data_IF_490278517268
#
_entry.id   IF_490278517268
#
_cell.length_a   1.000
_cell.length_b   1.000
_cell.length_c   1.000
_cell.angle_alpha   90.00
_cell.angle_beta   90.00
_cell.angle_gamma   90.00
#
_symmetry.space_group_name_H-M   'P 1'
#
loop_
_entity.id
_entity.type
_entity.pdbx_description
1 polymer ?
#
# COMPACT_ATOMS: atom_id res chain seq x y z
N UNK A 1 29.36 -44.30 -11.04
CA UNK A 1 29.18 -42.75 -11.72
C UNK A 1 27.54 -43.00 -12.06
N UNK A 2 26.84 -42.24 -10.94
CA UNK A 2 25.40 -42.44 -11.29
C UNK A 2 25.01 -40.93 -10.94
N UNK A 3 24.56 -39.99 -10.71
CA UNK A 3 24.18 -38.82 -10.37
C UNK A 3 23.10 -39.42 -10.20
N UNK A 4 22.24 -38.97 -8.80
CA UNK A 4 21.31 -38.95 -8.29
C UNK A 4 20.71 -37.86 -8.62
N UNK A 5 20.33 -37.45 -9.36
CA UNK A 5 19.31 -36.35 -9.57
C UNK A 5 17.80 -36.01 -9.15
N UNK A 6 18.37 -35.66 -7.89
CA UNK A 6 16.50 -35.57 -7.05
C UNK A 6 15.88 -34.03 -7.89
N UNK A 7 15.03 -34.87 -8.98
CA UNK A 7 14.01 -33.57 -9.43
C UNK A 7 13.51 -32.67 -8.33
N UNK A 8 14.30 -32.01 -7.93
CA UNK A 8 13.27 -30.43 -7.36
C UNK A 8 12.10 -30.07 -8.44
N UNK A 9 10.99 -30.81 -7.82
CA UNK A 9 9.85 -30.45 -8.16
C UNK A 9 9.47 -28.72 -7.79
N UNK A 10 9.40 -28.02 -9.19
CA UNK A 10 9.05 -26.51 -9.58
C UNK A 10 8.38 -26.24 -7.78
N UNK A 11 8.02 -25.03 -7.04
CA UNK A 11 7.61 -24.70 -6.09
C UNK A 11 6.61 -23.90 -6.66
N UNK A 12 5.52 -24.89 -7.24
CA UNK A 12 4.23 -24.28 -7.82
C UNK A 12 2.94 -24.10 -6.95
N UNK A 13 3.31 -25.24 -5.52
CA UNK A 13 2.02 -25.47 -5.23
C UNK A 13 2.07 -23.73 -4.16
N UNK A 14 2.94 -23.64 -3.53
CA UNK A 14 3.00 -22.52 -2.48
C UNK A 14 2.12 -21.11 -3.03
N UNK A 15 3.33 -21.02 -4.58
CA UNK A 15 2.58 -19.87 -5.52
C UNK A 15 1.21 -19.70 -6.00
N UNK A 16 0.70 -20.63 -5.99
CA UNK A 16 -0.68 -20.69 -6.39
C UNK A 16 -1.65 -20.95 -4.86
N UNK A 17 -1.41 -21.21 -4.47
CA UNK A 17 -2.29 -20.87 -3.47
C UNK A 17 -2.05 -19.62 -2.50
N UNK A 18 -1.33 -18.84 -2.62
CA UNK A 18 -0.69 -17.58 -2.41
C UNK A 18 -1.44 -16.88 -3.08
N UNK A 19 -1.56 -16.86 -4.47
CA UNK A 19 -2.22 -16.10 -5.24
C UNK A 19 -3.48 -16.48 -5.22
N UNK A 20 -4.37 -17.42 -4.80
CA UNK A 20 -5.73 -17.84 -4.73
C UNK A 20 -6.12 -17.19 -3.10
N UNK A 21 -5.26 -17.06 -2.27
CA UNK A 21 -5.47 -16.68 -0.66
C UNK A 21 -5.50 -14.55 -1.06
N UNK A 22 -4.60 -14.46 -2.00
CA UNK A 22 -4.64 -12.73 -2.59
C UNK A 22 -6.04 -12.10 -2.80
N UNK A 23 -6.65 -13.21 -3.79
CA UNK A 23 -7.74 -13.23 -4.98
C UNK A 23 -8.73 -13.47 -3.84
N UNK A 24 -8.71 -13.96 -2.87
CA UNK A 24 -9.76 -14.28 -2.30
C UNK A 24 -9.91 -12.80 -1.15
N UNK A 25 -8.66 -12.26 -0.53
CA UNK A 25 -8.69 -10.93 0.44
C UNK A 25 -9.23 -10.06 -1.00
N UNK A 26 -8.89 -9.97 -1.69
CA UNK A 26 -9.26 -8.83 -2.80
C UNK A 26 -11.17 -8.77 -3.17
N UNK A 27 -11.54 -9.85 -3.24
CA UNK A 27 -12.45 -10.34 -3.33
C UNK A 27 -13.68 -9.76 -2.22
N UNK A 28 -13.11 -10.01 -0.60
CA UNK A 28 -13.47 -9.61 0.30
C UNK A 28 -13.73 -8.25 0.86
N UNK A 29 -12.59 -7.33 -0.30
CA UNK A 29 -12.57 -6.03 -0.08
C UNK A 29 -13.12 -5.53 -1.16
N UNK A 30 -13.61 -6.13 -2.38
CA UNK A 30 -14.24 -5.22 -3.32
C UNK A 30 -16.00 -5.76 -3.21
N UNK A 31 -16.32 -6.24 -1.83
CA UNK A 31 -17.63 -5.95 -1.55
C UNK A 31 -17.84 -5.23 -0.18
N UNK A 32 -16.70 -4.34 -0.31
CA UNK A 32 -16.89 -3.62 1.32
C UNK A 32 -17.18 -2.38 0.66
N UNK A 33 -17.60 -0.85 1.51
CA UNK A 33 -17.31 0.10 0.92
C UNK A 33 -16.45 1.02 0.53
N UNK A 34 -16.23 1.47 0.31
CA UNK A 34 -14.36 2.12 0.25
C UNK A 34 -14.62 3.23 1.69
N UNK A 35 -15.80 3.48 2.43
CA UNK A 35 -16.02 3.81 3.57
C UNK A 35 -15.64 3.10 4.97
N UNK A 36 -16.29 1.53 4.47
CA UNK A 36 -15.71 0.42 5.39
C UNK A 36 -14.39 0.23 5.20
N UNK A 37 -13.57 0.04 4.38
CA UNK A 37 -12.02 -0.14 3.90
C UNK A 37 -11.42 0.95 4.54
N UNK A 38 -11.80 2.24 4.33
CA UNK A 38 -11.28 3.11 5.31
C UNK A 38 -11.31 3.28 6.80
N UNK A 39 -11.85 2.66 7.43
CA UNK A 39 -12.59 2.49 8.72
C UNK A 39 -11.07 0.94 9.16
N UNK A 40 -11.49 0.46 8.37
CA UNK A 40 -10.44 -0.82 9.01
C UNK A 40 -8.72 -0.33 8.36
N UNK A 41 -8.51 0.97 7.15
CA UNK A 41 -7.22 1.48 7.82
C UNK A 41 -6.79 2.14 8.85
N UNK A 42 -7.92 2.83 9.03
CA UNK A 42 -7.79 3.54 10.08
C UNK A 42 -7.18 3.11 11.67
N UNK A 43 -8.06 2.05 11.79
CA UNK A 43 -7.90 0.81 12.96
C UNK A 43 -6.60 -0.16 12.56
N UNK A 44 -5.69 0.33 11.44
CA UNK A 44 -4.60 -0.54 11.69
C UNK A 44 -4.60 -2.34 10.58
N UNK A 45 -6.16 -2.08 10.28
CA UNK A 45 -6.45 -3.51 9.90
C UNK A 45 -6.35 -3.76 8.61
N UNK A 46 -5.27 -3.82 7.81
CA UNK A 46 -4.36 -3.82 6.55
C UNK A 46 -4.75 -5.15 5.44
N UNK A 47 -5.38 -6.38 6.51
CA UNK A 47 -4.84 -7.58 5.91
C UNK A 47 -3.43 -8.30 5.31
N UNK A 48 -3.99 -9.55 5.01
CA UNK A 48 -2.39 -10.34 5.33
C UNK A 48 -1.73 -10.28 3.34
N UNK A 49 -2.30 -10.08 2.60
CA UNK A 49 -1.99 -9.95 1.03
C UNK A 49 -1.78 -8.10 0.71
N UNK A 50 -2.02 -7.58 1.66
CA UNK A 50 -2.04 -5.82 1.41
C UNK A 50 -2.83 -5.46 0.09
N UNK A 51 -4.12 -6.69 -0.12
CA UNK A 51 -5.10 -6.23 -1.38
C UNK A 51 -5.81 -5.22 -0.69
N UNK A 52 -6.10 -4.51 0.38
CA UNK A 52 -6.80 -3.71 0.75
C UNK A 52 -6.35 -2.29 0.09
N UNK A 53 -4.73 -1.99 -0.43
CA UNK A 53 -4.42 -1.09 -1.02
C UNK A 53 -5.02 -0.74 -2.80
N UNK A 54 -4.69 -1.80 -2.82
CA UNK A 54 -4.87 -2.07 -4.61
C UNK A 54 -6.66 -2.01 -4.62
N UNK A 55 -7.42 -2.10 -3.62
CA UNK A 55 -8.90 -1.78 -3.90
C UNK A 55 -9.34 -0.49 -3.53
N UNK A 56 -8.26 0.08 -2.52
CA UNK A 56 -8.50 1.54 -2.05
C UNK A 56 -8.29 2.29 -3.49
N UNK A 57 -6.83 2.02 -4.28
CA UNK A 57 -6.34 2.87 -5.29
C UNK A 57 -7.25 2.55 -6.96
N UNK A 58 -8.03 1.55 -7.38
CA UNK A 58 -9.10 1.23 -7.51
C UNK A 58 -10.45 1.94 -7.70
N UNK A 59 -10.74 1.72 -6.23
CA UNK A 59 -11.93 1.93 -6.15
C UNK A 59 -11.99 3.42 -5.22
N UNK A 60 -11.54 3.99 -4.77
CA UNK A 60 -11.44 5.08 -3.98
C UNK A 60 -11.19 6.71 -4.63
N UNK A 61 -12.11 7.63 -4.38
CA UNK A 61 -11.62 9.10 -4.54
C UNK A 61 -10.40 9.73 -3.61
N UNK A 62 -9.87 10.56 -3.91
CA UNK A 62 -8.82 10.91 -3.33
C UNK A 62 -9.69 12.01 -2.64
N UNK A 63 -10.98 12.57 -2.65
CA UNK A 63 -11.68 12.98 -1.60
C UNK A 63 -11.77 12.19 -0.61
N UNK A 64 -11.83 11.27 -0.99
CA UNK A 64 -12.46 10.08 0.04
C UNK A 64 -11.43 9.67 1.53
N UNK A 65 -9.79 9.25 0.37
CA UNK A 65 -8.96 8.55 1.00
C UNK A 65 -7.93 9.12 1.49
N UNK A 66 -7.51 10.14 0.92
CA UNK A 66 -6.24 11.05 0.16
C UNK A 66 -5.55 11.45 1.93
N UNK A 67 -6.86 12.12 3.09
CA UNK A 67 -6.08 12.08 4.31
C UNK A 67 -5.81 11.02 4.83
N UNK A 68 -6.56 10.07 4.98
CA UNK A 68 -6.51 8.62 5.41
C UNK A 68 -5.16 8.12 5.08
N UNK A 69 -5.07 7.79 4.15
CA UNK A 69 -3.75 7.02 3.71
C UNK A 69 -2.30 8.23 4.12
N UNK A 70 -2.83 9.32 3.71
CA UNK A 70 -1.65 10.10 4.46
C UNK A 70 -1.30 10.32 5.94
N UNK A 71 -2.31 9.88 6.75
CA UNK A 71 -1.94 9.64 8.16
C UNK A 71 -1.64 8.12 8.15
N UNK A 72 -1.43 7.34 7.78
CA UNK A 72 -1.45 6.29 7.85
C UNK A 72 0.77 6.27 7.47
N UNK A 73 1.20 6.76 6.48
CA UNK A 73 2.25 6.84 6.11
C UNK A 73 2.89 7.85 7.35
N UNK A 74 2.44 8.62 8.41
CA UNK A 74 2.74 9.44 9.34
C UNK A 74 2.90 8.63 10.37
N UNK A 75 2.57 7.16 10.34
CA UNK A 75 3.06 6.23 11.66
C UNK A 75 4.29 5.79 11.24
N UNK A 76 5.17 5.97 12.78
CA UNK A 76 6.08 5.19 13.28
C UNK A 76 6.51 4.01 13.33
N UNK A 77 5.28 3.26 13.38
CA UNK A 77 4.91 1.84 13.79
C UNK A 77 4.48 0.82 12.73
N UNK A 78 4.32 1.61 11.43
CA UNK A 78 3.65 0.67 10.56
C UNK A 78 4.83 -0.10 9.59
N UNK A 79 4.86 -1.43 9.69
CA UNK A 79 5.68 -1.89 8.61
C UNK A 79 5.79 -1.51 7.47
N UNK A 80 7.02 -1.39 6.95
CA UNK A 80 7.95 -0.94 5.30
C UNK A 80 6.73 -1.31 4.34
N UNK A 81 6.36 -2.80 3.92
CA UNK A 81 5.65 -3.48 3.42
C UNK A 81 4.36 -2.44 2.89
N UNK A 82 3.86 -2.15 4.04
CA UNK A 82 2.28 -1.51 4.11
C UNK A 82 2.75 0.08 3.98
N UNK A 83 3.60 0.56 4.43
CA UNK A 83 3.95 2.22 4.10
C UNK A 83 4.22 1.94 2.51
N UNK A 84 5.19 1.12 1.85
CA UNK A 84 4.62 1.29 0.23
C UNK A 84 3.31 0.97 -0.13
N UNK A 85 3.23 -0.14 -0.03
CA UNK A 85 1.63 -0.42 -0.36
C UNK A 85 0.31 0.91 -0.59
N UNK A 86 0.66 1.50 0.49
CA UNK A 86 -0.14 2.79 1.28
C UNK A 86 0.02 3.84 0.35
N UNK A 87 1.84 4.25 -0.06
CA UNK A 87 2.11 5.21 -0.69
C UNK A 87 1.85 4.82 -1.83
N UNK A 88 1.99 4.23 -2.81
CA UNK A 88 1.71 3.83 -4.30
C UNK A 88 0.33 4.25 -4.40
N UNK A 89 -0.90 3.50 -3.39
CA UNK A 89 -2.54 3.55 -3.53
C UNK A 89 -2.35 5.38 -3.60
N UNK A 90 -1.65 6.02 -2.85
CA UNK A 90 -1.68 7.49 -2.61
C UNK A 90 -1.50 8.18 -4.20
N UNK A 91 -0.69 7.89 -4.28
CA UNK A 91 0.24 8.60 -5.78
C UNK A 91 -0.74 8.14 -6.54
N UNK A 92 -1.65 6.86 -6.88
CA UNK A 92 -2.48 6.16 -8.32
C UNK A 92 -3.73 7.70 -7.91
N UNK A 93 -3.87 7.94 -6.46
CA UNK A 93 -5.05 8.36 -6.36
C UNK A 93 -4.57 10.09 -6.87
N UNK A 94 -3.36 10.81 -6.72
CA UNK A 94 -3.06 11.84 -6.69
C UNK A 94 -2.90 11.99 -8.42
N UNK A 95 -2.68 10.61 -9.30
CA UNK A 95 -2.80 11.03 -10.89
C UNK A 95 -1.12 10.80 -10.94
N UNK A 96 -0.68 10.77 -10.16
CA UNK A 96 1.13 10.34 -9.87
C UNK A 96 2.27 9.12 -10.26
N UNK A 97 1.65 8.42 -11.49
CA UNK A 97 1.94 7.27 -11.33
C UNK A 97 3.38 7.38 -12.34
N UNK A 98 3.90 8.07 -12.60
CA UNK A 98 4.90 9.05 -13.28
C UNK A 98 6.61 8.78 -12.32
N UNK A 99 5.80 8.99 -11.04
CA UNK A 99 6.79 8.93 -9.51
C UNK A 99 6.29 7.81 -8.66
N UNK A 100 6.22 7.60 -8.86
CA UNK A 100 5.68 5.74 -8.40
C UNK A 100 7.26 5.25 -8.24
N UNK A 101 7.84 5.21 -9.49
CA UNK A 101 9.42 4.29 -9.25
C UNK A 101 10.13 5.38 -7.75
N UNK A 102 10.34 6.41 -8.22
CA UNK A 102 10.83 7.37 -7.32
C UNK A 102 10.59 7.28 -5.94
N UNK A 103 8.93 7.19 -5.74
CA UNK A 103 8.73 7.50 -4.48
C UNK A 103 9.03 5.78 -3.91
N UNK A 104 8.69 4.90 -4.94
CA UNK A 104 9.05 3.41 -4.17
C UNK A 104 10.57 3.71 -4.02
N UNK A 105 11.82 4.30 -4.69
CA UNK A 105 12.74 4.32 -4.10
C UNK A 105 13.27 5.56 -2.74
N UNK A 106 12.11 6.11 -3.20
CA UNK A 106 12.51 7.24 -1.60
C UNK A 106 11.77 6.43 -0.35
N UNK A 107 10.65 5.59 -0.27
CA UNK A 107 10.31 5.10 0.55
C UNK A 107 10.90 3.66 0.97
N UNK A 108 11.38 3.23 -0.36
CA UNK A 108 12.22 1.65 -0.43
C UNK A 108 13.44 1.95 0.70
N UNK A 109 13.78 2.93 1.75
CA UNK A 109 14.69 2.76 2.36
C UNK A 109 13.72 1.78 3.30
N UNK A 110 13.93 0.49 3.37
CA UNK A 110 13.86 -0.39 4.21
C UNK A 110 14.36 -0.61 5.85
N UNK A 111 14.86 0.61 5.89
CA UNK A 111 15.46 1.53 7.29
C UNK A 111 15.37 2.73 6.87
N UNK A 112 14.83 3.88 6.40
CA UNK A 112 14.89 5.05 6.55
C UNK A 112 14.11 5.49 7.65
N UNK A 113 15.30 6.38 8.59
CA UNK A 113 14.64 7.25 9.77
C UNK A 113 13.80 7.94 9.53
N UNK A 114 12.71 8.16 10.95
CA UNK A 114 11.49 9.29 10.73
C UNK A 114 12.22 10.67 9.63
N UNK A 115 13.66 11.37 9.54
CA UNK A 115 14.23 12.28 9.08
C UNK A 115 13.95 12.26 7.56
N UNK A 116 14.57 10.67 7.08
CA UNK A 116 14.39 10.59 5.73
C UNK A 116 13.39 10.40 4.79
N UNK A 117 12.25 10.52 5.94
CA UNK A 117 11.01 10.26 5.27
C UNK A 117 10.36 11.91 5.44
N UNK A 118 10.45 12.77 6.01
CA UNK A 118 10.16 14.13 6.56
C UNK A 118 10.10 14.31 5.07
N UNK A 119 11.06 15.02 4.19
CA UNK A 119 10.82 15.62 3.29
C UNK A 119 9.42 15.04 1.81
N UNK A 120 9.62 13.30 2.02
CA UNK A 120 8.60 12.87 1.13
C UNK A 120 6.83 13.66 1.62
N UNK A 121 6.65 13.14 3.18
CA UNK A 121 6.01 13.67 3.82
C UNK A 121 5.39 15.21 3.63
N UNK A 122 6.16 15.89 3.76
CA UNK A 122 6.00 17.08 3.54
C UNK A 122 5.44 17.10 2.08
N UNK A 123 6.03 16.88 0.87
CA UNK A 123 5.67 17.01 -0.17
C UNK A 123 4.03 16.29 -0.79
N UNK A 124 4.04 15.03 0.04
CA UNK A 124 2.60 14.36 -0.03
C UNK A 124 1.35 15.94 0.57
N UNK A 125 2.12 16.02 1.17
CA UNK A 125 0.96 17.01 2.41
C UNK A 125 0.73 18.25 1.65
N UNK A 126 1.54 18.86 0.99
CA UNK A 126 1.43 19.83 -0.50
C UNK A 126 0.62 19.48 -1.27
N UNK A 127 0.97 18.73 -1.94
CA UNK A 127 -0.04 18.10 -2.93
C UNK A 127 -1.44 18.48 -2.47
N UNK A 128 -1.59 17.17 -1.63
CA UNK A 128 -2.96 16.84 -1.11
C UNK A 128 -3.72 18.17 -0.41
N UNK A 129 -3.20 19.47 0.20
CA UNK A 129 -3.50 20.54 0.41
C UNK A 129 -3.51 21.44 -0.72
N UNK A 130 -3.17 21.44 -1.92
CA UNK A 130 -3.70 21.45 -2.64
C UNK A 130 -4.60 21.08 -3.53
N UNK A 131 -4.90 19.81 -3.49
CA UNK A 131 -6.25 19.03 -3.94
C UNK A 131 -7.29 19.25 -3.18
N UNK A 132 -7.30 18.90 -2.12
CA UNK A 132 -8.18 18.79 -1.10
C UNK A 132 -8.66 20.01 -0.32
N UNK A 133 -7.42 21.14 0.16
CA UNK A 133 -7.74 21.93 1.04
C UNK A 133 -6.86 21.51 2.35
N UNK A 134 -7.41 22.18 3.51
CA UNK A 134 -6.32 22.27 4.31
C UNK A 134 -6.58 20.17 5.03
N UNK A 135 -5.30 20.41 5.68
CA UNK A 135 -5.62 19.00 6.29
C UNK A 135 -6.46 19.07 7.76
N UNK A 136 -8.04 18.23 7.58
CA UNK A 136 -8.76 18.06 8.35
C UNK A 136 -8.03 17.93 9.76
N UNK A 137 -8.76 18.94 10.83
CA UNK A 137 -8.24 18.38 12.26
C UNK A 137 -8.32 17.24 12.82
#
# INVERSE_FOLDING_TARGET
>A
MELNQQDQAPNYDWQEQHERAAGKEQDRYGKLSVTDILHRVELGQYGEYNMIWHTLAEEAMLQQAGWTLFRVLQRDEVDYLIRCNCAEALLELLGRTDVLQTLNEAVNLTKGSPAERQPYLLALEGELTQQLGAKPA
#
